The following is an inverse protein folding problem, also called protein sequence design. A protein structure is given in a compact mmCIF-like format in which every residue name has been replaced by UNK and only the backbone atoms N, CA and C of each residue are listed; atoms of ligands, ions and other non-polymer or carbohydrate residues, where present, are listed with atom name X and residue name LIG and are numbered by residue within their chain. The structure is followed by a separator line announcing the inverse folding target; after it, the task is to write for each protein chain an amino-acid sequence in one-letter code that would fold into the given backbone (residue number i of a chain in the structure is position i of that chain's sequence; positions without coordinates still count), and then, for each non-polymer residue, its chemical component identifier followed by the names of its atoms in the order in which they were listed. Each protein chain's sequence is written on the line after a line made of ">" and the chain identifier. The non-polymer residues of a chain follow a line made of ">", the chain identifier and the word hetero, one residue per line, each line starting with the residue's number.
data_IF_048299930797
#
_entry.id   IF_048299930797
#
_cell.length_a   1.000
_cell.length_b   1.000
_cell.length_c   1.000
_cell.angle_alpha   90.00
_cell.angle_beta   90.00
_cell.angle_gamma   90.00
#
_symmetry.space_group_name_H-M   'P 1'
#
loop_
_entity.id
_entity.type
_entity.pdbx_description
1 polymer ?
#
# COMPACT_ATOMS: atom_id res chain seq x y z
N UNK A 1 -22.85 10.65 -21.09
CA UNK A 1 -24.01 9.38 -21.38
C UNK A 1 -22.94 8.21 -20.25
N UNK A 2 -23.77 7.83 -18.88
CA UNK A 2 -23.36 6.79 -18.27
C UNK A 2 -23.41 5.36 -19.12
N UNK A 3 -23.96 4.86 -20.27
CA UNK A 3 -23.84 4.00 -21.14
C UNK A 3 -23.47 4.01 -22.25
N UNK A 4 -22.07 3.36 -23.25
CA UNK A 4 -21.79 3.16 -24.68
C UNK A 4 -22.50 2.14 -24.85
N UNK A 5 -23.12 2.45 -26.41
CA UNK A 5 -23.65 1.43 -27.11
C UNK A 5 -22.42 0.91 -28.26
N UNK A 6 -22.53 0.27 -28.64
CA UNK A 6 -21.60 -0.30 -29.69
C UNK A 6 -22.70 0.34 -31.09
N UNK A 7 -21.46 0.48 -32.17
CA UNK A 7 -22.09 0.87 -33.42
C UNK A 7 -23.20 0.67 -33.88
N UNK A 8 -23.65 -0.92 -34.25
CA UNK A 8 -24.54 -1.31 -34.29
C UNK A 8 -26.20 -0.69 -33.75
N UNK A 9 -25.71 -0.43 -32.38
CA UNK A 9 -26.85 0.06 -31.28
C UNK A 9 -27.18 -1.14 -30.34
N UNK A 10 -27.08 -2.60 -30.57
CA UNK A 10 -27.97 -3.49 -30.12
C UNK A 10 -27.10 -4.36 -29.16
N UNK A 11 -25.94 -3.81 -28.82
CA UNK A 11 -24.74 -4.30 -27.58
C UNK A 11 -24.34 -3.44 -26.82
N UNK A 12 -24.03 -3.22 -25.18
CA UNK A 12 -23.98 -2.36 -24.54
C UNK A 12 -22.32 -2.64 -24.18
N UNK A 13 -21.83 -1.81 -24.73
CA UNK A 13 -19.73 -2.04 -24.05
C UNK A 13 -19.59 -1.69 -22.71
N UNK A 14 -20.32 -0.34 -22.49
CA UNK A 14 -19.70 0.12 -21.48
C UNK A 14 -20.69 0.28 -20.63
N UNK A 15 -20.95 0.38 -19.20
CA UNK A 15 -22.13 1.39 -18.35
C UNK A 15 -21.19 1.37 -16.87
N UNK A 16 -21.49 3.15 -16.50
CA UNK A 16 -21.27 3.54 -15.26
C UNK A 16 -22.23 3.90 -14.53
N UNK A 17 -22.69 3.76 -13.41
CA UNK A 17 -23.29 4.38 -12.09
C UNK A 17 -22.89 4.71 -10.96
N UNK A 18 -23.17 5.93 -10.37
CA UNK A 18 -22.68 6.23 -9.14
C UNK A 18 -23.53 6.12 -8.09
N UNK A 19 -22.54 5.62 -7.00
CA UNK A 19 -22.96 4.85 -5.40
C UNK A 19 -22.55 6.05 -4.37
N UNK A 20 -23.29 6.74 -3.73
CA UNK A 20 -23.14 7.27 -3.00
C UNK A 20 -22.85 6.70 -1.85
N UNK A 21 -21.69 6.39 -0.59
CA UNK A 21 -21.15 6.32 0.57
C UNK A 21 -22.21 7.06 1.56
N UNK A 22 -22.94 6.27 2.35
CA UNK A 22 -23.32 6.66 3.80
C UNK A 22 -22.69 6.40 4.91
N UNK A 23 -23.10 7.04 5.83
CA UNK A 23 -22.54 6.78 7.28
C UNK A 23 -20.83 6.47 7.17
N UNK A 24 -19.80 7.31 6.41
CA UNK A 24 -18.50 6.88 6.47
C UNK A 24 -17.78 8.46 7.00
N UNK A 25 -17.16 8.57 8.24
CA UNK A 25 -16.79 8.98 9.01
C UNK A 25 -15.47 9.22 9.37
N UNK A 26 -15.06 7.87 9.05
CA UNK A 26 -13.34 8.00 9.49
C UNK A 26 -12.72 7.21 7.86
N UNK A 27 -10.86 7.69 8.05
CA UNK A 27 -10.61 6.96 6.42
C UNK A 27 -10.45 5.91 6.66
N UNK A 28 -10.30 4.87 8.32
CA UNK A 28 -10.43 3.12 8.16
C UNK A 28 -11.88 3.30 7.48
N UNK A 29 -12.95 3.81 7.95
CA UNK A 29 -14.11 3.17 7.63
C UNK A 29 -14.32 3.52 5.69
N UNK A 30 -13.54 4.65 5.43
CA UNK A 30 -13.07 4.59 3.73
C UNK A 30 -12.78 3.76 2.98
N UNK A 31 -11.57 3.41 4.03
CA UNK A 31 -10.73 1.97 3.48
C UNK A 31 -11.69 1.11 3.48
N UNK A 32 -11.97 0.41 4.12
CA UNK A 32 -12.91 -0.71 4.16
C UNK A 32 -14.30 -0.62 3.08
N UNK A 33 -14.76 0.11 2.84
CA UNK A 33 -15.52 0.34 2.10
C UNK A 33 -14.94 0.15 0.51
N UNK A 34 -13.95 0.79 0.72
CA UNK A 34 -13.28 1.00 -0.76
C UNK A 34 -12.69 -1.04 -1.25
N UNK A 35 -12.46 -1.30 0.00
CA UNK A 35 -12.07 -3.04 -0.02
C UNK A 35 -13.24 -4.14 -0.47
N UNK A 36 -14.01 -3.89 0.45
CA UNK A 36 -15.30 -4.38 0.15
C UNK A 36 -15.99 -4.40 -1.39
N UNK A 37 -16.24 -2.86 -1.89
CA UNK A 37 -16.45 -2.58 -2.77
C UNK A 37 -15.84 -3.56 -3.98
N UNK A 38 -14.21 -3.21 -3.85
CA UNK A 38 -13.13 -3.66 -5.25
C UNK A 38 -13.74 -5.38 -4.98
N UNK A 39 -13.77 -6.21 -3.62
CA UNK A 39 -14.32 -7.33 -3.85
C UNK A 39 -14.99 -8.03 -4.47
N UNK A 40 -16.35 -7.16 -4.23
CA UNK A 40 -17.66 -6.88 -5.07
C UNK A 40 -17.48 -7.32 -6.23
N UNK A 41 -16.84 -6.24 -6.60
CA UNK A 41 -16.65 -5.82 -8.27
C UNK A 41 -15.57 -7.50 -8.65
N UNK A 42 -14.98 -7.77 -8.11
CA UNK A 42 -14.04 -8.92 -8.43
C UNK A 42 -15.03 -10.27 -8.33
N UNK A 43 -15.66 -10.39 -7.68
CA UNK A 43 -16.62 -11.71 -7.24
C UNK A 43 -17.47 -11.83 -8.36
N UNK A 44 -18.06 -10.17 -9.04
CA UNK A 44 -18.83 -10.28 -10.51
C UNK A 44 -18.47 -11.02 -11.80
N UNK A 45 -19.01 -11.71 -12.08
CA UNK A 45 -19.35 -12.28 -13.15
C UNK A 45 -18.89 -11.21 -14.42
N UNK A 46 -18.94 -9.89 -14.46
CA UNK A 46 -18.78 -9.05 -14.66
C UNK A 46 -17.10 -8.01 -14.68
N UNK A 47 -16.67 -7.81 -15.87
CA UNK A 47 -15.44 -6.85 -15.47
C UNK A 47 -15.64 -5.60 -15.51
N UNK A 48 -16.25 -5.85 -14.17
CA UNK A 48 -16.31 -4.13 -13.28
C UNK A 48 -15.28 -4.11 -12.26
N UNK A 49 -15.23 -2.33 -12.60
CA UNK A 49 -14.26 -1.35 -11.73
C UNK A 49 -14.59 -0.31 -10.91
N UNK A 50 -13.99 -0.03 -10.06
CA UNK A 50 -14.42 0.99 -8.59
C UNK A 50 -14.01 1.96 -8.56
N UNK A 51 -13.99 3.46 -9.33
CA UNK A 51 -13.87 4.43 -9.75
C UNK A 51 -13.83 5.70 -8.54
N UNK A 52 -12.77 6.16 -7.97
CA UNK A 52 -12.80 7.60 -7.51
C UNK A 52 -11.75 8.35 -7.98
N UNK A 53 -11.70 9.70 -8.09
CA UNK A 53 -10.42 10.47 -7.93
C UNK A 53 -9.73 10.73 -7.30
N UNK A 54 -9.65 10.22 -6.14
CA UNK A 54 -9.01 10.20 -5.19
C UNK A 54 -8.71 9.19 -4.69
N UNK A 55 -8.46 8.04 -5.00
CA UNK A 55 -8.15 6.66 -4.78
C UNK A 55 -6.85 6.21 -5.27
N UNK A 56 -6.21 7.02 -6.19
CA UNK A 56 -4.43 7.37 -6.71
C UNK A 56 -3.81 7.87 -5.67
N UNK A 57 -4.36 8.94 -4.48
CA UNK A 57 -3.90 9.10 -3.25
C UNK A 57 -4.08 8.23 -2.01
N UNK A 58 -5.33 7.36 -2.00
CA UNK A 58 -5.29 6.79 -1.13
C UNK A 58 -4.49 5.04 -1.03
N UNK A 59 -4.64 4.92 -2.03
CA UNK A 59 -3.68 3.73 -2.72
C UNK A 59 -2.40 3.99 -2.48
N UNK A 60 -1.97 4.97 -2.92
CA UNK A 60 -0.32 5.46 -2.37
C UNK A 60 0.06 5.43 -0.91
N UNK A 61 -1.17 6.46 -0.28
CA UNK A 61 -0.98 6.34 1.82
C UNK A 61 -1.16 4.57 2.01
N UNK A 62 -1.86 3.92 1.39
CA UNK A 62 -2.00 2.54 1.86
C UNK A 62 -0.49 1.61 1.97
N UNK A 63 -0.18 2.18 0.09
CA UNK A 63 1.24 1.18 0.02
C UNK A 63 2.72 1.66 0.62
N UNK A 64 2.63 3.31 1.22
CA UNK A 64 3.77 3.79 1.84
C UNK A 64 4.22 3.00 2.83
N UNK A 65 3.25 2.96 3.68
CA UNK A 65 4.02 1.98 5.02
C UNK A 65 4.25 0.63 5.04
N UNK A 66 3.86 0.00 4.37
CA UNK A 66 4.84 -1.16 3.95
C UNK A 66 6.05 -1.56 3.01
N UNK A 67 5.63 -0.85 2.03
CA UNK A 67 7.11 -0.28 1.69
C UNK A 67 7.99 0.51 2.25
N UNK A 68 7.75 1.15 2.89
CA UNK A 68 8.75 1.97 3.87
C UNK A 68 9.44 0.87 5.30
N UNK A 69 8.59 -0.24 5.80
CA UNK A 69 9.18 -1.00 6.37
C UNK A 69 9.93 -1.71 5.84
N UNK A 70 9.39 -2.40 4.46
CA UNK A 70 10.51 -3.23 3.95
C UNK A 70 11.83 -2.96 3.52
N UNK A 71 11.44 -1.74 3.19
CA UNK A 71 13.04 -1.00 2.38
C UNK A 71 14.06 -0.71 3.71
N UNK A 72 13.45 -0.50 4.94
CA UNK A 72 14.17 -0.81 6.21
C UNK A 72 14.56 -1.65 6.53
N UNK A 73 14.31 -2.94 7.10
CA UNK A 73 13.93 -4.36 6.94
C UNK A 73 15.84 -4.52 6.55
N UNK A 74 15.13 -4.58 4.83
CA UNK A 74 16.32 -5.28 3.47
C UNK A 74 17.25 -4.39 3.76
N UNK A 75 16.90 -3.22 3.93
CA UNK A 75 18.92 -2.14 4.01
C UNK A 75 19.22 -2.71 5.17
N UNK A 76 18.70 -2.83 6.76
CA UNK A 76 19.05 -3.36 7.63
C UNK A 76 20.16 -4.27 7.54
N UNK A 77 19.09 -5.34 6.89
CA UNK A 77 19.79 -6.60 6.41
C UNK A 77 21.28 -6.76 6.04
N UNK A 78 21.16 -5.95 4.43
CA UNK A 78 22.19 -5.93 3.73
C UNK A 78 23.26 -5.18 4.39
N UNK A 79 23.02 -4.04 5.30
CA UNK A 79 24.03 -3.73 6.12
C UNK A 79 25.10 -4.29 7.10
N UNK A 80 24.15 -5.13 7.51
CA UNK A 80 24.72 -6.06 8.91
C UNK A 80 25.22 -7.25 8.33
N UNK A 81 25.04 -7.86 7.06
CA UNK A 81 25.64 -8.45 6.32
C UNK A 81 26.79 -8.09 5.49
N UNK A 82 27.07 -7.05 4.88
CA UNK A 82 28.56 -6.05 4.73
C UNK A 82 29.41 -5.93 5.95
N UNK A 83 29.14 -5.46 7.14
CA UNK A 83 29.55 -5.21 7.90
C UNK A 83 30.44 -6.54 8.41
N UNK A 84 29.55 -7.72 8.58
CA UNK A 84 30.39 -9.00 8.81
C UNK A 84 31.15 -9.26 7.75
N UNK A 85 30.96 -8.99 6.93
CA UNK A 85 32.06 -9.58 5.81
C UNK A 85 33.17 -8.56 5.68
N UNK A 86 32.95 -7.62 5.43
CA UNK A 86 34.53 -6.64 5.68
C UNK A 86 35.24 -6.65 7.07
N UNK A 87 34.72 -6.53 8.22
CA UNK A 87 34.90 -6.41 9.67
C UNK A 87 35.66 -8.01 10.11
N UNK A 88 37.00 -7.72 10.04
CA UNK A 88 38.00 -9.16 10.84
C UNK A 88 37.50 -9.40 11.86
N UNK A 89 37.07 -8.22 12.79
CA UNK A 89 37.16 -8.60 14.29
C UNK A 89 35.59 -8.94 14.16
N UNK A 90 35.08 -9.97 15.14
CA UNK A 90 33.62 -10.37 14.89
C UNK A 90 32.95 -9.42 15.86
N UNK A 91 33.63 -9.12 17.27
CA UNK A 91 33.14 -8.40 18.40
C UNK A 91 32.84 -7.23 17.93
N UNK A 92 33.30 -6.16 17.01
CA UNK A 92 33.73 -5.09 16.97
C UNK A 92 32.56 -5.07 15.13
N UNK A 93 32.19 -6.10 14.60
CA UNK A 93 30.88 -5.54 14.10
C UNK A 93 29.68 -6.25 14.62
N UNK A 94 30.12 -6.84 15.48
CA UNK A 94 28.63 -6.91 16.23
C UNK A 94 28.09 -5.56 17.00
N UNK A 95 29.33 -5.16 17.65
CA UNK A 95 28.87 -3.68 17.84
C UNK A 95 28.16 -2.63 16.79
N UNK A 96 28.75 -2.82 15.68
CA UNK A 96 28.45 -2.01 14.36
C UNK A 96 26.77 -2.74 14.21
N UNK A 97 26.15 -3.73 14.17
CA UNK A 97 24.75 -4.29 14.12
C UNK A 97 24.05 -4.04 15.02
N UNK A 98 24.78 -4.02 16.41
CA UNK A 98 23.30 -3.08 17.70
C UNK A 98 23.78 -1.71 17.16
N UNK A 99 24.16 -0.89 16.61
CA UNK A 99 24.26 0.27 16.23
C UNK A 99 23.18 0.82 15.23
N UNK A 100 23.49 -0.25 14.19
CA UNK A 100 22.31 -0.54 13.19
C UNK A 100 20.79 -0.23 13.29
N UNK A 101 20.83 -1.55 14.30
CA UNK A 101 19.54 -2.00 14.57
C UNK A 101 19.02 -0.89 15.47
N UNK A 102 19.52 -0.11 16.15
CA UNK A 102 19.21 0.97 17.80
C UNK A 102 18.87 1.91 16.48
N UNK A 103 19.29 2.43 15.34
CA UNK A 103 19.14 3.72 14.48
C UNK A 103 17.58 3.45 13.96
N UNK A 104 17.89 2.46 13.79
CA UNK A 104 16.38 1.48 12.11
C UNK A 104 15.42 1.92 13.47
N UNK A 105 15.48 1.37 14.98
CA UNK A 105 14.28 1.58 15.47
C UNK A 105 14.09 2.99 15.79
N UNK A 106 14.90 3.43 16.12
CA UNK A 106 14.98 5.28 16.20
C UNK A 106 13.81 5.95 15.28
N UNK A 107 14.33 5.44 13.71
CA UNK A 107 13.50 6.07 12.88
C UNK A 107 12.36 5.36 12.51
N UNK A 108 12.16 4.29 12.75
CA UNK A 108 10.70 3.18 13.25
C UNK A 108 9.97 3.79 13.55
N UNK A 109 10.66 4.20 15.53
CA UNK A 109 10.08 5.19 16.45
C UNK A 109 9.37 6.49 16.28
N UNK A 110 10.06 7.06 15.46
CA UNK A 110 9.82 8.83 14.94
C UNK A 110 8.53 8.29 13.86
N UNK A 111 8.33 7.65 13.09
CA UNK A 111 7.59 7.45 11.85
C UNK A 111 6.12 6.84 12.83
N UNK A 112 6.41 6.05 13.74
CA UNK A 112 4.96 5.95 14.82
C UNK A 112 4.44 6.81 15.13
N UNK A 113 5.84 8.01 15.81
CA UNK A 113 5.06 9.41 16.31
C UNK A 113 4.55 10.01 15.88
N UNK A 114 4.67 10.14 14.25
CA UNK A 114 4.14 11.73 13.47
C UNK A 114 3.44 11.53 12.63
#
# INVERSE_FOLDING_TARGET
>A
LDVKFSADGKRIEASRFMIQAINITDTNHEKVMVKDLRAIAKASPLNATVFHPYFVFFDQFELVRPTAIQSMVVGALIMMLVSFIFIPNFLCSLWVAFSIVSIELGVAGYMSLW
#
